data_IF_421514905227
#
_entry.id   IF_421514905227
#
_cell.length_a   1.000
_cell.length_b   1.000
_cell.length_c   1.000
_cell.angle_alpha   90.00
_cell.angle_beta   90.00
_cell.angle_gamma   90.00
#
_symmetry.space_group_name_H-M   'P 1'
#
loop_
_entity.id
_entity.type
_entity.pdbx_description
1 polymer ?
#
# COMPACT_ATOMS: atom_id res chain seq x y z
N UNK A 1 -4.34 -22.54 1.26
CA UNK A 1 -5.44 -22.18 0.62
C UNK A 1 -6.12 -20.73 0.80
N UNK A 2 -6.08 -19.28 0.52
CA UNK A 2 -6.66 -18.33 0.72
C UNK A 2 -6.80 -17.63 -0.73
N UNK A 3 -8.14 -17.07 -0.43
CA UNK A 3 -9.02 -16.35 -1.70
C UNK A 3 -8.63 -14.54 -1.45
N UNK A 4 -7.95 -13.95 -2.47
CA UNK A 4 -8.20 -12.58 -2.14
C UNK A 4 -9.46 -11.77 -3.88
N UNK A 5 -10.16 -11.02 -3.58
CA UNK A 5 -10.35 -10.35 -4.43
C UNK A 5 -9.29 -9.16 -4.88
N UNK A 6 -9.54 -8.97 -6.26
CA UNK A 6 -8.33 -7.36 -6.57
C UNK A 6 -9.84 -6.88 -7.44
N UNK A 7 -9.42 -5.55 -7.48
CA UNK A 7 -10.02 -4.70 -9.22
C UNK A 7 -9.80 -5.49 -10.14
N UNK A 8 -10.40 -5.32 -11.43
CA UNK A 8 -10.15 -6.12 -12.75
C UNK A 8 -9.26 -5.48 -13.11
N UNK A 9 -9.13 -3.92 -13.36
CA UNK A 9 -7.60 -3.00 -13.81
C UNK A 9 -6.11 -3.79 -13.10
N UNK A 10 -6.22 -4.24 -12.16
CA UNK A 10 -5.29 -4.67 -11.52
C UNK A 10 -4.65 -6.27 -11.62
N UNK A 11 -5.50 -6.78 -12.40
CA UNK A 11 -5.26 -8.20 -12.63
C UNK A 11 -4.16 -8.70 -13.94
N UNK A 12 -4.01 -7.46 -14.90
CA UNK A 12 -3.02 -7.38 -15.80
C UNK A 12 -2.15 -7.28 -15.11
N UNK A 13 -2.22 -6.28 -14.20
CA UNK A 13 -0.65 -5.99 -13.64
C UNK A 13 -0.36 -7.35 -12.19
N UNK A 14 -1.25 -7.81 -11.97
CA UNK A 14 -0.72 -9.11 -11.06
C UNK A 14 0.10 -9.84 -11.96
N UNK A 15 -0.46 -10.45 -13.05
CA UNK A 15 -0.17 -11.16 -14.25
C UNK A 15 1.34 -10.87 -14.58
N UNK A 16 1.23 -9.48 -15.03
CA UNK A 16 2.55 -8.51 -16.09
C UNK A 16 2.98 -9.80 -17.38
N UNK A 17 3.38 -9.15 -18.10
CA UNK A 17 3.50 -9.38 -19.23
C UNK A 17 4.22 -10.72 -19.55
N UNK A 18 3.91 -11.37 -20.19
CA UNK A 18 3.80 -12.52 -20.00
C UNK A 18 3.78 -13.38 -19.17
N UNK A 19 3.43 -13.48 -17.83
CA UNK A 19 3.04 -13.89 -16.45
C UNK A 19 4.02 -13.62 -15.94
N UNK A 20 5.23 -13.36 -16.32
CA UNK A 20 6.49 -12.47 -15.07
C UNK A 20 6.39 -12.42 -13.94
N UNK A 21 5.38 -11.35 -13.88
CA UNK A 21 4.95 -10.99 -12.28
C UNK A 21 4.40 -11.73 -11.39
N UNK A 22 3.63 -12.48 -11.97
CA UNK A 22 3.15 -13.85 -11.40
C UNK A 22 4.05 -14.88 -10.88
N UNK A 23 4.87 -15.41 -11.32
CA UNK A 23 6.12 -15.66 -11.68
C UNK A 23 7.15 -15.49 -10.96
N UNK A 24 7.20 -14.46 -10.74
CA UNK A 24 8.16 -13.79 -9.45
C UNK A 24 7.56 -13.39 -8.06
N UNK A 25 6.71 -13.46 -8.03
CA UNK A 25 5.73 -13.49 -6.50
C UNK A 25 5.80 -14.96 -6.47
N UNK A 26 5.57 -16.10 -7.29
CA UNK A 26 4.81 -17.39 -6.68
C UNK A 26 6.72 -17.77 -6.70
N UNK A 27 7.82 -17.57 -6.79
CA UNK A 27 9.18 -17.55 -6.54
C UNK A 27 9.83 -16.62 -5.26
N UNK A 28 8.88 -15.72 -4.85
CA UNK A 28 9.70 -14.54 -3.63
C UNK A 28 8.58 -15.26 -2.56
N UNK A 29 7.71 -15.77 -2.62
CA UNK A 29 7.12 -16.51 -1.75
C UNK A 29 6.60 -17.79 -1.24
N UNK A 30 7.47 -18.89 -1.82
CA UNK A 30 7.32 -20.28 -2.31
C UNK A 30 5.56 -20.69 -2.12
N UNK A 31 5.03 -19.82 -2.91
CA UNK A 31 3.12 -20.05 -3.59
C UNK A 31 3.12 -20.36 -4.64
N UNK A 32 1.59 -21.07 -4.98
CA UNK A 32 1.22 -20.48 -5.98
C UNK A 32 0.10 -19.87 -6.36
N UNK A 33 0.15 -19.28 -6.75
CA UNK A 33 -0.79 -18.20 -7.61
C UNK A 33 -2.04 -19.13 -8.62
N UNK A 34 -3.26 -18.95 -8.28
CA UNK A 34 -4.36 -19.10 -8.95
C UNK A 34 -5.32 -17.67 -9.95
N UNK A 35 -5.02 -17.46 -11.01
CA UNK A 35 -5.82 -16.80 -11.22
C UNK A 35 -7.11 -16.44 -12.06
N UNK A 36 -8.53 -16.51 -11.74
CA UNK A 36 -10.03 -16.39 -12.45
C UNK A 36 -10.38 -15.07 -11.82
N UNK A 37 -10.50 -14.46 -13.45
CA UNK A 37 -11.51 -13.26 -13.10
C UNK A 37 -10.60 -12.25 -12.71
N UNK A 38 -11.23 -11.72 -11.15
CA UNK A 38 -10.56 -11.08 -10.57
C UNK A 38 -10.36 -11.30 -9.09
N UNK A 39 -10.74 -12.96 -8.74
CA UNK A 39 -10.63 -13.92 -7.75
C UNK A 39 -8.95 -14.68 -8.07
N UNK A 40 -7.94 -14.35 -6.99
CA UNK A 40 -7.10 -14.88 -6.39
C UNK A 40 -6.49 -15.78 -5.36
N UNK A 41 -6.34 -16.86 -5.77
CA UNK A 41 -6.29 -18.54 -5.16
C UNK A 41 -4.69 -18.48 -4.48
N UNK A 42 -4.67 -18.34 -3.24
CA UNK A 42 -3.26 -18.58 -3.12
C UNK A 42 -3.45 -20.14 -1.99
N UNK A 43 -2.25 -20.66 -2.76
CA UNK A 43 -1.76 -21.66 -2.06
C UNK A 43 -0.55 -22.00 -1.62
N UNK A 44 -0.22 -22.66 -0.56
CA UNK A 44 1.28 -22.85 0.62
C UNK A 44 1.24 -23.11 1.46
N UNK A 45 2.40 -22.47 2.06
CA UNK A 45 2.70 -22.83 3.38
C UNK A 45 1.45 -21.55 4.50
N UNK A 46 0.90 -21.74 5.51
CA UNK A 46 -0.31 -20.83 5.93
C UNK A 46 -0.08 -20.00 6.47
N UNK A 47 1.74 -19.65 6.76
CA UNK A 47 2.80 -18.58 7.20
C UNK A 47 2.56 -17.72 6.35
N UNK A 48 3.39 -17.98 4.87
CA UNK A 48 3.58 -17.16 4.08
C UNK A 48 2.61 -17.04 2.93
N UNK A 49 1.55 -17.71 3.02
CA UNK A 49 -0.21 -16.89 2.13
C UNK A 49 -0.33 -15.78 3.10
N UNK A 50 -0.17 -14.97 3.98
CA UNK A 50 -0.70 -14.42 4.42
C UNK A 50 0.50 -13.11 3.99
N UNK A 51 1.63 -13.58 3.45
CA UNK A 51 2.73 -12.24 2.48
C UNK A 51 1.91 -12.32 1.57
N UNK A 52 1.79 -13.70 0.83
CA UNK A 52 0.73 -13.62 -0.45
C UNK A 52 -0.08 -12.80 -0.75
N UNK A 53 -0.99 -13.04 0.92
CA UNK A 53 -2.39 -12.42 0.31
C UNK A 53 -1.90 -10.60 0.24
N UNK A 54 -1.03 -10.37 1.22
CA UNK A 54 -0.74 -8.98 1.15
C UNK A 54 -0.54 -8.21 0.19
N UNK A 55 0.94 -8.95 -0.70
CA UNK A 55 1.18 -9.08 -1.82
C UNK A 55 0.50 -8.46 -3.06
N UNK A 56 -0.83 -9.86 -2.96
CA UNK A 56 -1.73 -9.30 -3.81
C UNK A 56 -2.63 -8.26 -3.42
N UNK A 57 -3.07 -8.40 -2.33
CA UNK A 57 -3.84 -6.78 -2.16
C UNK A 57 -3.03 -5.45 -2.11
N UNK A 58 -1.75 -5.75 -1.98
CA UNK A 58 -0.66 -4.61 -2.70
C UNK A 58 -1.24 -4.10 -4.05
N UNK A 59 -0.98 -5.06 -4.57
CA UNK A 59 -0.47 -5.00 -5.85
C UNK A 59 -2.10 -4.55 -6.70
N UNK A 60 -3.70 -5.01 -5.86
CA UNK A 60 -4.80 -4.49 -6.11
C UNK A 60 -4.88 -3.32 -5.78
N UNK A 61 -4.18 -2.82 -4.76
CA UNK A 61 -4.41 -1.13 -3.84
C UNK A 61 -3.45 -0.05 -4.66
N UNK A 62 -3.00 -0.65 -6.02
CA UNK A 62 -2.40 0.23 -6.84
C UNK A 62 -0.87 0.23 -6.60
N UNK A 63 -0.39 -0.58 -5.74
CA UNK A 63 0.91 -0.73 -5.82
C UNK A 63 1.54 -1.44 -6.90
N UNK A 64 2.81 -0.90 -7.23
CA UNK A 64 3.80 -1.83 -8.49
C UNK A 64 4.08 -2.91 -8.26
N UNK A 65 4.70 -3.77 -8.91
CA UNK A 65 5.13 -5.63 -8.06
C UNK A 65 6.48 -5.65 -7.66
N UNK A 66 7.29 -4.40 -7.74
CA UNK A 66 8.59 -4.21 -6.74
C UNK A 66 8.21 -3.75 -5.80
N UNK A 67 6.91 -2.87 -5.27
CA UNK A 67 6.94 -2.39 -4.19
C UNK A 67 6.13 -3.48 -3.32
N UNK A 68 5.58 -3.96 -4.01
CA UNK A 68 4.46 -4.96 -3.07
C UNK A 68 5.25 -5.83 -2.49
N UNK A 69 6.01 -6.64 -3.61
CA UNK A 69 7.18 -7.51 -2.98
C UNK A 69 8.03 -7.53 -2.05
N UNK A 70 8.59 -6.36 -1.56
CA UNK A 70 8.72 -5.63 -0.41
C UNK A 70 8.11 -5.89 1.10
N UNK A 71 6.75 -6.50 1.10
CA UNK A 71 6.12 -7.23 2.23
C UNK A 71 6.78 -8.81 2.60
N UNK A 72 7.37 -9.29 1.29
CA UNK A 72 7.87 -10.71 1.50
C UNK A 72 9.48 -10.77 2.10
N UNK A 73 10.18 -8.90 2.84
CA UNK A 73 11.58 -9.09 2.96
C UNK A 73 10.74 -9.28 4.98
N UNK A 74 11.75 -9.37 5.51
CA UNK A 74 11.86 -9.41 7.06
C UNK A 74 10.88 -8.10 7.92
N UNK A 75 9.84 -8.33 8.41
CA UNK A 75 9.34 -7.42 9.35
C UNK A 75 8.93 -5.85 8.79
N UNK A 76 8.23 -6.57 7.37
CA UNK A 76 7.41 -5.23 6.84
C UNK A 76 6.38 -6.06 6.79
N UNK A 77 5.49 -4.80 6.63
CA UNK A 77 3.84 -4.98 6.18
C UNK A 77 3.24 -4.25 5.56
N UNK A 78 1.65 -4.49 5.27
CA UNK A 78 1.20 -3.78 4.84
C UNK A 78 -0.28 -2.93 5.29
N UNK A 79 -0.30 -1.63 5.23
CA UNK A 79 -1.72 -0.89 5.93
C UNK A 79 -2.27 0.23 5.11
N UNK A 80 -3.58 -0.55 5.09
CA UNK A 80 -4.51 0.26 4.24
C UNK A 80 -5.46 1.11 5.43
N UNK A 81 -5.47 2.50 4.32
CA UNK A 81 -6.38 3.65 5.13
C UNK A 81 -7.59 3.27 3.88
N UNK A 82 -8.91 3.35 3.87
CA UNK A 82 -9.86 3.90 3.74
C UNK A 82 -10.54 4.84 3.73
N UNK A 83 -10.52 6.17 2.63
CA UNK A 83 -10.67 7.43 2.53
C UNK A 83 -12.14 7.67 3.09
N UNK A 84 -13.00 6.74 2.54
CA UNK A 84 -14.39 7.15 3.33
C UNK A 84 -14.67 6.80 4.56
N UNK A 85 -13.73 7.06 5.55
CA UNK A 85 -13.94 7.25 6.64
C UNK A 85 -13.86 8.48 7.15
N UNK A 86 -13.17 9.47 6.04
CA UNK A 86 -13.06 10.69 6.29
C UNK A 86 -13.83 11.49 5.19
N UNK A 87 -14.55 10.95 4.33
CA UNK A 87 -15.69 11.67 3.30
C UNK A 87 -16.56 10.93 2.47
N UNK A 88 -17.60 11.64 3.22
CA UNK A 88 -19.07 10.54 2.39
C UNK A 88 -19.10 10.43 1.00
N UNK A 89 -18.58 11.72 0.14
CA UNK A 89 -19.28 12.11 -1.52
C UNK A 89 -17.77 11.77 -1.99
N UNK A 90 -17.77 11.73 -3.51
CA UNK A 90 -16.64 11.35 -4.54
C UNK A 90 -15.63 12.63 -4.12
N UNK A 91 -16.47 13.78 -4.62
CA UNK A 91 -16.04 14.89 -4.56
C UNK A 91 -14.53 15.07 -3.43
N UNK A 92 -15.49 15.16 -2.28
CA UNK A 92 -14.38 15.45 -0.96
C UNK A 92 -13.49 13.67 -0.99
N UNK A 93 -14.03 12.90 -1.62
CA UNK A 93 -12.54 11.67 -1.52
C UNK A 93 -11.51 12.50 -2.56
N UNK A 94 -11.50 13.04 -3.46
CA UNK A 94 -11.11 13.49 -4.37
C UNK A 94 -10.10 14.43 -3.96
N UNK A 95 -10.82 15.45 -3.51
CA UNK A 95 -9.62 16.47 -2.73
C UNK A 95 -9.15 16.21 -1.52
N UNK A 96 -9.52 15.21 -0.66
CA UNK A 96 -8.30 14.24 0.50
C UNK A 96 -7.32 13.70 -0.24
N UNK A 97 -7.56 12.32 -1.06
CA UNK A 97 -6.53 12.55 -2.11
C UNK A 97 -5.73 14.18 -2.95
N UNK A 98 -6.14 14.42 -3.22
CA UNK A 98 -5.13 15.78 -3.60
C UNK A 98 -4.04 16.54 -2.87
N UNK A 99 -4.77 16.29 -1.55
CA UNK A 99 -3.89 16.74 -0.26
C UNK A 99 -2.98 15.61 0.47
N UNK A 100 -3.09 14.17 0.26
CA UNK A 100 -2.39 13.24 0.58
C UNK A 100 -1.21 13.38 -0.87
N UNK A 101 -1.29 13.64 -1.91
CA UNK A 101 -0.85 13.75 -3.20
C UNK A 101 0.27 14.58 -3.34
N UNK A 102 -0.71 15.87 -2.86
CA UNK A 102 0.49 17.34 -2.99
C UNK A 102 0.58 17.87 -4.48
N UNK A 103 1.24 19.03 -3.90
CA UNK A 103 1.28 19.36 -5.63
C UNK A 103 2.39 18.28 -6.25
N UNK A 104 1.99 17.72 -7.59
CA UNK A 104 3.17 16.80 -8.55
C UNK A 104 3.53 15.49 -7.48
N UNK A 105 2.93 15.74 -6.89
CA UNK A 105 3.35 14.23 -5.77
C UNK A 105 3.83 14.39 -4.95
N UNK A 106 4.35 15.54 -4.88
CA UNK A 106 5.55 16.80 -3.60
C UNK A 106 5.36 15.57 -2.21
N UNK A 107 4.27 15.62 -1.94
CA UNK A 107 3.57 15.56 -0.50
C UNK A 107 3.56 13.78 -0.16
N UNK A 108 3.24 12.92 -1.41
CA UNK A 108 3.58 11.25 -1.23
C UNK A 108 4.81 11.32 -1.22
N UNK A 109 5.73 11.73 -2.37
CA UNK A 109 7.57 11.57 -2.06
C UNK A 109 7.95 11.80 -1.30
N UNK A 110 7.41 13.14 -0.26
CA UNK A 110 8.31 13.48 0.89
C UNK A 110 8.37 12.54 1.71
N UNK A 111 6.59 11.74 2.41
CA UNK A 111 6.13 11.31 3.02
C UNK A 111 6.56 9.81 3.11
N UNK A 112 6.95 9.29 1.78
CA UNK A 112 7.69 8.02 1.67
C UNK A 112 9.27 7.97 1.70
N UNK A 113 9.98 9.09 1.99
CA UNK A 113 11.66 9.24 1.87
C UNK A 113 11.34 9.55 3.23
N UNK A 114 11.04 10.72 3.89
CA UNK A 114 11.23 10.65 5.10
C UNK A 114 10.91 9.81 6.18
N UNK A 115 9.81 8.92 5.90
CA UNK A 115 9.26 8.00 6.63
C UNK A 115 9.69 6.74 6.72
N UNK A 116 10.64 6.55 5.40
CA UNK A 116 10.91 5.26 5.29
C UNK A 116 9.74 4.53 4.65
N UNK A 117 8.85 4.75 3.94
CA UNK A 117 7.76 3.73 3.43
C UNK A 117 7.28 3.87 2.28
N UNK A 118 6.61 3.06 1.67
CA UNK A 118 5.98 3.12 0.18
C UNK A 118 4.33 3.67 -0.14
N UNK A 119 4.11 3.84 -0.61
CA UNK A 119 2.75 4.89 -0.59
C UNK A 119 2.03 4.74 -2.01
N UNK A 120 1.17 3.51 -2.06
CA UNK A 120 0.45 4.04 -2.71
C UNK A 120 -1.13 4.52 -2.67
N UNK A 121 -1.77 5.29 -3.56
CA UNK A 121 -3.28 5.92 -3.41
C UNK A 121 -3.76 5.43 -4.65
N UNK A 122 -5.10 4.40 -4.69
CA UNK A 122 -5.68 3.73 -5.15
C UNK A 122 -7.35 3.42 -5.20
N UNK A 123 -8.14 4.28 -5.96
CA UNK A 123 -9.82 3.84 -5.95
C UNK A 123 -10.17 4.95 -4.52
N UNK A 124 -10.51 4.05 -3.62
CA UNK A 124 -10.97 4.99 -1.74
C UNK A 124 -10.13 4.52 -0.90
N UNK A 125 -8.52 3.98 -1.42
CA UNK A 125 -7.88 3.56 -0.31
C UNK A 125 -6.21 4.38 -0.51
N UNK A 126 -5.82 4.68 0.23
CA UNK A 126 -3.67 4.33 0.66
C UNK A 126 -3.53 3.16 0.84
N UNK A 127 -2.64 2.94 0.51
CA UNK A 127 -1.75 1.95 1.08
C UNK A 127 -0.33 2.30 1.67
N UNK A 128 0.30 1.62 2.81
CA UNK A 128 1.71 2.15 2.86
C UNK A 128 2.50 0.51 3.37
N UNK A 129 3.55 0.66 2.47
CA UNK A 129 4.28 -0.59 2.66
C UNK A 129 5.40 -0.34 3.54
N UNK A 130 5.83 -0.75 4.67
CA UNK A 130 7.30 -0.67 5.35
C UNK A 130 7.19 -1.46 6.81
N UNK A 131 8.27 -0.86 8.04
CA UNK A 131 8.02 -1.44 8.95
C UNK A 131 7.09 -0.68 9.50
N UNK A 132 6.38 -1.79 11.02
CA UNK A 132 5.17 -1.81 11.40
C UNK A 132 4.68 -0.32 12.06
N UNK A 133 6.39 0.30 12.94
CA UNK A 133 6.31 1.93 13.57
C UNK A 133 6.53 2.68 12.52
N UNK A 134 7.26 2.59 11.07
CA UNK A 134 7.33 3.44 10.42
C UNK A 134 6.07 3.71 9.83
N UNK A 135 4.84 2.97 9.47
CA UNK A 135 3.81 2.86 8.66
C UNK A 135 3.10 3.65 10.19
N UNK A 136 2.85 3.54 11.41
CA UNK A 136 2.37 3.90 12.40
C UNK A 136 2.77 5.62 12.54
N UNK A 137 3.95 6.10 12.13
CA UNK A 137 4.28 7.59 12.11
C UNK A 137 3.81 7.59 10.76
N UNK A 138 3.80 7.50 9.78
CA UNK A 138 3.08 7.92 8.62
C UNK A 138 1.56 7.65 8.86
N UNK A 139 0.63 7.11 8.99
CA UNK A 139 -0.18 7.23 8.80
C UNK A 139 -0.95 7.96 10.05
N UNK A 140 -0.27 8.46 10.99
CA UNK A 140 -0.93 9.65 11.59
C UNK A 140 -0.79 10.79 11.11
N UNK A 141 0.18 10.78 10.00
CA UNK A 141 0.59 12.17 9.12
C UNK A 141 -0.65 12.21 7.81
N UNK A 142 -0.90 11.29 7.62
CA UNK A 142 -2.11 10.82 6.42
C UNK A 142 -2.99 11.37 7.37
N UNK A 143 -3.73 10.66 8.38
CA UNK A 143 -4.77 10.47 8.94
C UNK A 143 -4.97 12.45 9.22
N UNK A 144 -3.97 12.89 9.65
CA UNK A 144 -3.82 14.26 9.96
C UNK A 144 -4.24 15.07 8.43
N UNK A 145 -3.49 14.76 7.77
CA UNK A 145 -4.14 15.20 6.35
C UNK A 145 -5.73 15.29 6.01
N UNK A 146 -6.11 14.16 6.03
CA UNK A 146 -7.46 13.67 5.65
C UNK A 146 -8.46 14.55 6.53
N UNK A 147 -7.79 14.58 7.93
CA UNK A 147 -8.75 15.34 8.65
C UNK A 147 -8.60 16.82 8.63
N UNK A 148 -7.59 17.02 7.29
CA UNK A 148 -7.96 18.74 6.78
C UNK A 148 -7.08 19.29 7.99
N UNK A 149 -5.81 19.05 8.74
CA UNK A 149 -5.32 19.57 8.76
C UNK A 149 -3.93 20.14 7.97
N UNK A 150 -3.23 21.37 7.98
CA UNK A 150 -2.61 21.63 7.28
C UNK A 150 -0.83 20.97 6.35
N UNK A 151 -0.41 20.88 5.74
CA UNK A 151 0.28 20.10 5.58
C UNK A 151 2.16 20.41 6.08
N UNK A 152 1.86 21.96 7.09
CA UNK A 152 3.28 22.43 8.03
C UNK A 152 3.06 21.61 9.08
N UNK A 153 1.46 21.43 9.50
CA UNK A 153 1.02 20.93 10.74
C UNK A 153 1.28 19.42 10.46
N UNK A 154 1.09 18.98 9.47
CA UNK A 154 1.43 17.65 9.95
C UNK A 154 2.84 16.64 9.70
N UNK A 155 3.33 17.77 8.52
CA UNK A 155 4.92 17.37 8.25
C UNK A 155 5.76 17.63 9.65
N UNK A 156 5.52 18.20 10.64
CA UNK A 156 5.97 18.73 12.21
C UNK A 156 6.07 17.54 13.01
N UNK A 157 4.67 16.46 12.65
CA UNK A 157 4.89 15.27 13.28
C UNK A 157 5.86 14.10 12.94
N UNK A 158 5.98 14.30 11.21
CA UNK A 158 6.70 13.09 10.93
C UNK A 158 8.23 13.95 11.52
N UNK A 159 8.56 15.42 11.59
CA UNK A 159 10.11 15.83 12.06
C UNK A 159 10.26 15.30 13.26
N UNK A 160 9.31 15.76 14.14
CA UNK A 160 9.39 14.76 15.90
C UNK A 160 9.54 13.76 16.05
N UNK A 161 9.28 12.96 15.02
CA UNK A 161 9.93 11.35 14.99
C UNK A 161 10.42 10.81 14.04
N UNK A 162 11.36 11.93 13.40
CA UNK A 162 12.47 11.27 12.65
C UNK A 162 13.60 10.62 12.85
N UNK A 163 13.63 10.69 14.58
CA UNK A 163 14.75 9.68 15.03
C UNK A 163 14.34 8.33 15.67
N UNK A 164 13.24 8.08 15.37
CA UNK A 164 12.37 6.72 15.54
C UNK A 164 12.58 5.88 14.20
N UNK A 165 12.34 6.76 13.14
CA UNK A 165 11.70 6.00 11.45
C UNK A 165 13.58 4.56 11.46
N UNK A 166 12.89 3.60 11.70
CA UNK A 166 13.65 2.52 10.67
C UNK A 166 14.28 2.38 9.50
N UNK A 167 15.66 2.99 8.99
CA UNK A 167 15.67 2.55 7.61
C UNK A 167 16.81 1.11 7.07
#
# INVERSE_FOLDING_TARGET
MREVRIPEDRVAVLIGEGGKTKERIEERTELDLEIKDNLVSIDGDPIDEMDGSNIVKAVGRGFNPEKALKIAEKDKMLHIIDISNFASTKNSRDRLKGRVIGRDGETRRHLEKEGNVDISIYGKTIGVIGFAHNIEIVSEVLKQLLNGRSHSSAYGYLEKNQGSIKR
#
